data_IF_617022113593
#
_entry.id   IF_617022113593
#
_cell.length_a   1.000
_cell.length_b   1.000
_cell.length_c   1.000
_cell.angle_alpha   90.00
_cell.angle_beta   90.00
_cell.angle_gamma   90.00
#
_symmetry.space_group_name_H-M   'P 1'
#
loop_
_entity.id
_entity.type
_entity.pdbx_description
1 polymer ?
#
# COMPACT_ATOMS: atom_id res chain seq x y z
N UNK A 1 8.04 -18.33 -21.09
CA UNK A 1 7.02 -17.90 -20.46
C UNK A 1 6.06 -18.81 -19.72
N UNK A 2 5.61 -19.93 -20.71
CA UNK A 2 4.72 -21.03 -20.29
C UNK A 2 5.12 -21.91 -19.23
N UNK A 3 6.59 -22.51 -19.59
CA UNK A 3 7.03 -23.25 -18.72
C UNK A 3 6.67 -23.29 -17.12
N UNK A 4 6.99 -21.42 -16.98
CA UNK A 4 6.81 -21.19 -15.59
C UNK A 4 6.00 -21.58 -14.53
N UNK A 5 4.57 -21.62 -15.66
CA UNK A 5 3.09 -21.57 -14.70
C UNK A 5 3.12 -22.61 -14.88
N UNK A 6 3.72 -23.86 -15.33
CA UNK A 6 3.19 -25.08 -15.68
C UNK A 6 4.54 -25.85 -14.89
N UNK A 7 5.14 -25.49 -14.58
CA UNK A 7 6.34 -26.60 -13.19
C UNK A 7 5.48 -26.72 -11.55
N UNK A 8 5.54 -27.70 -11.40
CA UNK A 8 5.47 -28.03 -10.08
C UNK A 8 6.21 -27.41 -9.22
N UNK A 9 6.64 -26.50 -8.55
CA UNK A 9 7.26 -25.47 -7.38
C UNK A 9 7.30 -26.18 -6.09
N UNK A 10 6.62 -26.93 -5.72
CA UNK A 10 7.14 -27.76 -4.65
C UNK A 10 7.78 -28.37 -3.80
N UNK A 11 8.84 -28.16 -3.05
CA UNK A 11 9.88 -28.33 -2.17
C UNK A 11 11.24 -28.05 -3.05
N UNK A 12 11.00 -27.72 -4.18
CA UNK A 12 12.11 -27.34 -4.52
C UNK A 12 12.68 -26.05 -4.59
N UNK A 13 13.78 -25.96 -4.69
CA UNK A 13 14.37 -24.71 -4.02
C UNK A 13 15.05 -24.01 -5.61
N UNK A 14 14.66 -22.68 -5.75
CA UNK A 14 14.37 -21.76 -6.75
C UNK A 14 15.84 -20.83 -6.25
N UNK A 15 16.31 -20.26 -7.18
CA UNK A 15 17.31 -18.87 -7.50
C UNK A 15 17.27 -18.39 -7.84
N UNK A 16 17.11 -17.34 -8.13
CA UNK A 16 17.07 -15.87 -9.13
C UNK A 16 18.53 -14.94 -8.87
N UNK A 17 19.34 -15.16 -9.88
CA UNK A 17 20.32 -14.78 -10.30
C UNK A 17 20.78 -13.59 -11.35
N UNK A 18 21.56 -12.83 -10.94
CA UNK A 18 21.85 -11.54 -12.42
C UNK A 18 21.20 -10.59 -11.91
N UNK A 19 20.84 -10.25 -10.36
CA UNK A 19 19.98 -9.47 -10.25
C UNK A 19 20.52 -8.25 -9.50
N UNK A 20 19.72 -7.08 -9.05
CA UNK A 20 19.68 -6.64 -8.01
C UNK A 20 18.40 -6.48 -7.06
N UNK A 21 19.04 -6.46 -5.34
CA UNK A 21 17.61 -6.64 -4.80
C UNK A 21 17.28 -5.52 -3.68
N UNK A 22 16.44 -5.49 -3.53
CA UNK A 22 16.02 -4.45 -2.49
C UNK A 22 15.95 -4.84 -0.68
N UNK A 23 16.99 -4.52 -0.46
CA UNK A 23 17.34 -4.60 0.69
C UNK A 23 17.23 -3.05 1.55
N UNK A 24 16.33 -2.99 2.38
CA UNK A 24 15.80 -1.87 3.22
C UNK A 24 15.30 -0.84 2.18
N UNK A 25 16.20 0.56 1.78
CA UNK A 25 16.23 1.33 1.20
C UNK A 25 17.51 1.08 0.35
N UNK A 26 18.22 0.30 0.17
CA UNK A 26 19.85 0.29 -0.84
C UNK A 26 19.22 -1.34 -1.78
N UNK A 27 19.94 -0.75 -3.47
CA UNK A 27 20.21 -1.94 -4.32
C UNK A 27 21.36 -2.26 -4.04
N UNK A 28 21.22 -3.70 -3.55
CA UNK A 28 22.19 -5.09 -3.35
C UNK A 28 22.78 -5.78 -4.33
N UNK A 29 23.43 -6.11 -5.06
CA UNK A 29 23.57 -7.07 -5.87
C UNK A 29 24.08 -8.18 -5.25
N UNK A 30 22.94 -9.28 -5.72
CA UNK A 30 22.86 -11.02 -4.31
C UNK A 30 21.39 -11.43 -5.54
N UNK A 31 21.67 -12.74 -4.51
CA UNK A 31 20.74 -13.76 -5.12
C UNK A 31 19.91 -13.72 -4.47
N UNK A 32 18.24 -13.77 -4.66
CA UNK A 32 17.30 -14.47 -3.83
C UNK A 32 17.17 -15.79 -4.04
N UNK A 33 17.44 -16.53 -2.83
CA UNK A 33 16.69 -17.73 -2.99
C UNK A 33 15.12 -18.04 -2.16
N UNK A 34 14.75 -19.29 -2.99
CA UNK A 34 13.52 -19.39 -2.21
C UNK A 34 12.99 -21.26 -2.23
N UNK A 35 11.86 -21.20 -1.25
CA UNK A 35 11.43 -22.56 -1.10
C UNK A 35 9.84 -22.70 -0.43
N UNK A 36 8.92 -23.04 -0.57
CA UNK A 36 7.80 -23.28 -0.52
C UNK A 36 7.25 -21.85 -0.25
N UNK A 37 7.35 -21.08 -1.10
CA UNK A 37 6.59 -19.53 -1.14
C UNK A 37 7.46 -18.59 0.40
N UNK A 38 8.54 -19.14 0.90
CA UNK A 38 9.51 -18.47 2.06
C UNK A 38 10.56 -18.21 1.11
N UNK A 39 11.04 -16.86 1.60
CA UNK A 39 12.59 -16.83 1.04
C UNK A 39 13.59 -17.35 1.94
N UNK A 40 14.38 -17.93 1.67
CA UNK A 40 15.87 -18.67 2.17
C UNK A 40 17.07 -17.98 2.07
N UNK A 41 17.81 -18.16 3.44
CA UNK A 41 19.05 -17.63 3.57
C UNK A 41 20.11 -18.44 2.35
N UNK A 42 20.56 -17.76 1.84
CA UNK A 42 21.47 -19.11 0.12
C UNK A 42 22.75 -19.23 0.74
N UNK A 43 23.41 -18.80 1.78
CA UNK A 43 24.43 -19.24 2.57
C UNK A 43 24.51 -20.44 3.36
N UNK A 44 22.74 -20.17 4.34
CA UNK A 44 22.81 -21.34 5.07
C UNK A 44 22.33 -22.59 4.14
N UNK A 45 21.82 -22.41 2.99
CA UNK A 45 21.11 -23.34 2.06
C UNK A 45 22.59 -24.31 1.64
N UNK A 46 23.32 -23.12 0.96
CA UNK A 46 24.82 -24.11 0.44
C UNK A 46 25.37 -24.74 1.49
N UNK A 47 25.58 -23.98 2.20
CA UNK A 47 27.05 -24.47 3.12
C UNK A 47 26.47 -25.15 4.27
N UNK A 48 25.28 -24.77 4.98
CA UNK A 48 24.74 -26.19 6.22
C UNK A 48 23.72 -27.07 5.82
N UNK A 49 23.09 -26.58 4.78
CA UNK A 49 22.06 -28.14 4.05
C UNK A 49 23.40 -28.95 3.07
N UNK A 50 24.15 -28.49 2.06
CA UNK A 50 24.73 -28.82 0.85
C UNK A 50 23.89 -28.89 0.07
N UNK A 51 23.21 -27.71 0.00
CA UNK A 51 22.00 -27.87 -1.10
C UNK A 51 22.10 -27.13 -2.75
N UNK A 52 21.72 -27.71 -3.15
CA UNK A 52 21.92 -26.89 -4.98
C UNK A 52 20.30 -26.71 -5.19
N UNK A 53 20.12 -25.52 -5.78
CA UNK A 53 19.01 -24.89 -6.35
C UNK A 53 18.55 -26.09 -7.83
N UNK A 54 17.43 -26.50 -7.32
CA UNK A 54 16.15 -27.25 -8.27
C UNK A 54 16.39 -26.11 -9.76
N UNK A 55 16.17 -25.12 -10.15
CA UNK A 55 15.61 -24.27 -10.45
C UNK A 55 16.37 -22.63 -10.58
N UNK A 56 16.95 -22.49 -11.85
CA UNK A 56 17.90 -21.36 -11.44
C UNK A 56 16.98 -20.25 -12.53
N UNK A 57 17.03 -19.15 -12.12
CA UNK A 57 15.84 -17.74 -13.07
C UNK A 57 17.13 -16.84 -12.65
N UNK A 58 17.58 -16.74 -14.19
CA UNK A 58 18.06 -15.62 -14.66
C UNK A 58 17.39 -14.11 -14.86
N UNK A 59 17.70 -13.39 -14.18
CA UNK A 59 16.86 -11.86 -14.11
C UNK A 59 17.37 -10.99 -15.16
N UNK A 60 18.62 -11.46 -15.96
CA UNK A 60 19.05 -10.12 -17.18
C UNK A 60 19.96 -8.83 -16.19
N UNK A 61 20.08 -8.84 -14.98
CA UNK A 61 20.49 -7.55 -14.71
C UNK A 61 19.33 -6.72 -14.03
N UNK A 62 18.16 -7.19 -13.94
CA UNK A 62 16.97 -6.67 -13.37
C UNK A 62 17.11 -6.15 -11.73
N UNK A 63 15.65 -5.49 -11.25
CA UNK A 63 15.72 -5.29 -9.75
C UNK A 63 14.44 -6.51 -9.34
N UNK A 64 14.80 -7.36 -8.20
CA UNK A 64 13.72 -7.44 -7.50
C UNK A 64 13.91 -6.66 -6.20
N UNK A 65 12.26 -6.59 -6.22
CA UNK A 65 11.57 -5.89 -4.64
C UNK A 65 10.56 -6.68 -4.39
N UNK A 66 10.73 -6.11 -2.55
CA UNK A 66 9.16 -7.16 -2.20
C UNK A 66 8.16 -6.27 -2.81
N UNK A 67 6.91 -6.92 -2.90
CA UNK A 67 6.01 -6.51 -3.49
C UNK A 67 5.48 -5.75 -3.28
N UNK A 68 4.68 -4.71 -3.91
CA UNK A 68 3.98 -3.45 -3.51
C UNK A 68 3.07 -3.84 -2.57
N UNK A 69 2.65 -2.78 -1.67
CA UNK A 69 1.74 -2.71 -0.46
C UNK A 69 0.50 -1.63 -0.61
N UNK A 70 -0.32 -1.52 -1.55
CA UNK A 70 -1.24 -0.59 -1.12
C UNK A 70 -2.29 -0.52 0.68
N UNK A 71 -2.02 0.53 1.36
CA UNK A 71 -2.81 0.56 2.26
C UNK A 71 -4.25 1.64 1.68
N UNK A 72 -4.89 2.21 0.96
CA UNK A 72 -5.73 2.80 0.54
C UNK A 72 -6.19 2.66 -0.79
N UNK A 73 -7.31 1.33 -1.12
CA UNK A 73 -7.93 1.34 -2.52
C UNK A 73 -9.41 1.33 -1.95
N UNK A 74 -9.79 2.15 -2.48
CA UNK A 74 -11.61 2.34 -2.42
C UNK A 74 -12.52 1.34 -3.10
N UNK A 75 -11.74 1.07 -4.32
CA UNK A 75 -12.30 0.42 -5.47
C UNK A 75 -11.06 0.16 -6.88
N UNK A 76 -11.57 -0.44 -7.30
CA UNK A 76 -11.22 -0.82 -8.71
C UNK A 76 -11.73 -1.85 -9.98
N UNK A 77 -11.43 -1.90 -11.15
CA UNK A 77 -12.01 -2.60 -12.13
C UNK A 77 -13.42 -2.52 -11.94
N UNK A 78 -13.83 -1.95 -11.58
CA UNK A 78 -15.84 -1.65 -11.63
C UNK A 78 -16.28 -2.46 -10.19
N UNK A 79 -15.50 -2.67 -9.40
CA UNK A 79 -15.79 -2.53 -7.75
C UNK A 79 -15.49 -1.92 -7.11
N UNK A 80 -16.38 -1.42 -6.22
CA UNK A 80 -16.24 -0.53 -4.71
C UNK A 80 -16.53 -0.97 -3.60
N UNK A 81 -15.48 -1.08 -2.85
CA UNK A 81 -15.69 -1.62 -1.24
C UNK A 81 -16.45 -1.35 -0.54
N UNK A 82 -16.88 0.01 -0.74
CA UNK A 82 -18.17 0.79 -0.19
C UNK A 82 -19.54 0.08 -0.14
N UNK A 83 -19.79 0.09 -1.50
CA UNK A 83 -21.07 -0.44 -2.19
C UNK A 83 -21.27 -1.52 -1.26
N UNK A 84 -22.56 -2.01 -0.58
CA UNK A 84 -23.33 -3.48 -0.18
C UNK A 84 -23.94 -3.91 -0.74
N UNK A 85 -24.41 -3.03 -1.82
CA UNK A 85 -25.25 -4.03 -3.25
C UNK A 85 -24.12 -4.86 -3.72
N UNK A 86 -23.02 -5.10 -3.68
CA UNK A 86 -22.17 -5.80 -4.07
C UNK A 86 -21.85 -6.98 -3.18
N UNK A 87 -21.49 -8.27 -3.54
CA UNK A 87 -21.09 -9.24 -3.16
C UNK A 87 -19.44 -9.22 -2.30
N UNK A 88 -18.72 -8.64 -1.21
CA UNK A 88 -17.71 -7.94 -1.02
C UNK A 88 -16.66 -9.52 -1.61
N UNK A 89 -17.07 -10.69 -1.24
CA UNK A 89 -16.18 -11.69 -1.28
C UNK A 89 -15.85 -11.61 -2.81
N UNK A 90 -16.67 -11.68 -3.71
CA UNK A 90 -16.49 -11.33 -5.45
C UNK A 90 -15.69 -10.08 -5.56
N UNK A 91 -15.94 -8.92 -4.99
CA UNK A 91 -15.57 -7.44 -5.02
C UNK A 91 -13.98 -7.95 -4.48
N UNK A 92 -13.49 -8.28 -3.46
CA UNK A 92 -12.27 -8.43 -3.29
C UNK A 92 -11.58 -9.59 -4.29
N UNK A 93 -12.08 -10.81 -4.42
CA UNK A 93 -11.63 -11.67 -5.16
C UNK A 93 -10.87 -10.73 -6.53
N UNK A 94 -11.86 -10.30 -7.41
CA UNK A 94 -11.93 -9.56 -9.07
C UNK A 94 -10.81 -8.51 -8.52
N UNK A 95 -10.64 -8.05 -7.49
CA UNK A 95 -9.65 -6.86 -7.37
C UNK A 95 -8.57 -7.95 -7.13
N UNK A 96 -8.80 -8.41 -6.08
CA UNK A 96 -7.09 -8.91 -5.40
C UNK A 96 -6.17 -10.06 -7.12
N UNK A 97 -7.14 -10.40 -8.20
CA UNK A 97 -6.66 -11.25 -8.93
C UNK A 97 -5.88 -10.28 -9.89
N UNK A 98 -6.54 -9.34 -10.04
CA UNK A 98 -5.95 -8.52 -11.33
C UNK A 98 -5.02 -7.36 -10.63
N UNK A 99 -4.59 -6.70 -9.87
CA UNK A 99 -3.74 -6.39 -8.72
C UNK A 99 -2.40 -6.58 -9.36
N UNK A 100 -1.79 -7.54 -9.27
CA UNK A 100 -0.46 -8.06 -9.01
C UNK A 100 -0.06 -7.89 -10.97
N UNK A 101 -0.98 -7.79 -12.09
CA UNK A 101 -0.63 -7.08 -13.15
C UNK A 101 0.11 -5.27 -13.03
N UNK A 102 -0.27 -4.61 -11.55
CA UNK A 102 0.65 -3.50 -11.23
C UNK A 102 1.90 -3.22 -10.48
N UNK A 103 2.20 -5.04 -9.56
CA UNK A 103 2.78 -4.92 -9.27
C UNK A 103 2.69 -5.35 -7.32
N UNK A 104 1.23 -4.82 -7.05
CA UNK A 104 0.36 -4.86 -5.84
C UNK A 104 0.49 -6.30 -5.36
N UNK A 105 1.20 -6.57 -4.32
CA UNK A 105 0.73 -8.17 -3.60
C UNK A 105 0.26 -7.92 -2.43
N UNK A 106 -0.04 -6.49 -1.70
CA UNK A 106 -1.36 -7.11 -1.07
C UNK A 106 -1.87 -5.68 -0.93
N UNK A 107 -2.94 -5.33 -0.39
CA UNK A 107 -3.70 -4.16 -0.26
C UNK A 107 -4.56 -3.77 1.48
N UNK A 108 -5.28 -2.68 1.45
CA UNK A 108 -6.25 -2.19 2.59
C UNK A 108 -7.52 -2.06 1.47
N UNK A 109 -8.69 -3.02 1.54
CA UNK A 109 -9.71 -2.65 0.80
C UNK A 109 -10.43 -0.88 2.05
N UNK A 110 -10.60 0.06 1.35
CA UNK A 110 -10.87 1.12 2.18
C UNK A 110 -12.36 1.72 1.81
N UNK A 111 -12.86 1.63 2.86
CA UNK A 111 -14.26 1.56 2.70
C UNK A 111 -14.62 3.75 2.89
N UNK A 112 -15.49 4.55 2.59
CA UNK A 112 -15.09 5.47 2.31
C UNK A 112 -16.59 6.08 3.10
N UNK A 113 -17.01 6.93 3.86
CA UNK A 113 -17.80 7.69 4.44
C UNK A 113 -19.19 6.97 3.57
N UNK A 114 -20.00 6.20 4.80
CA UNK A 114 -21.19 5.66 4.24
C UNK A 114 -22.43 5.85 5.36
N UNK A 115 -23.70 5.45 5.12
CA UNK A 115 -24.54 5.16 6.09
C UNK A 115 -24.49 4.26 7.16
N UNK A 116 -24.88 4.76 8.18
CA UNK A 116 -24.03 4.22 9.42
C UNK A 116 -24.77 2.57 9.39
N UNK A 117 -25.70 1.89 8.98
CA UNK A 117 -26.32 0.70 9.14
C UNK A 117 -25.37 -0.17 8.04
N UNK A 118 -25.10 0.47 7.05
CA UNK A 118 -23.90 -0.15 5.86
C UNK A 118 -22.55 -0.96 6.74
N UNK A 119 -21.75 0.10 7.88
CA UNK A 119 -20.41 -0.28 8.39
C UNK A 119 -20.73 -2.18 8.98
N UNK A 120 -21.78 -2.19 9.80
CA UNK A 120 -21.91 -3.73 10.54
C UNK A 120 -21.81 -4.66 8.99
N UNK A 121 -22.62 -4.34 8.34
CA UNK A 121 -22.48 -5.61 7.25
C UNK A 121 -21.50 -5.61 6.22
N UNK A 122 -21.27 -4.62 6.03
CA UNK A 122 -19.21 -4.41 5.16
C UNK A 122 -18.10 -5.08 6.11
N UNK A 123 -18.38 -4.61 7.09
CA UNK A 123 -16.93 -5.10 7.85
C UNK A 123 -17.34 -6.31 8.35
N UNK A 124 -18.42 -7.19 8.63
CA UNK A 124 -18.92 -8.67 9.06
C UNK A 124 -18.33 -9.11 7.58
N UNK A 125 -19.05 -8.85 6.30
CA UNK A 125 -18.62 -9.25 4.82
C UNK A 125 -16.91 -9.66 5.10
N UNK A 126 -15.98 -8.61 4.95
CA UNK A 126 -14.45 -8.62 5.53
C UNK A 126 -14.18 -9.81 6.60
N UNK A 127 -14.70 -9.61 7.34
CA UNK A 127 -14.47 -10.86 8.58
C UNK A 127 -14.24 -12.28 7.79
N UNK A 128 -15.08 -12.64 6.86
CA UNK A 128 -15.54 -13.51 6.31
C UNK A 128 -14.45 -13.90 4.97
N UNK A 129 -14.26 -12.92 4.37
CA UNK A 129 -13.24 -13.23 3.62
C UNK A 129 -12.07 -13.94 4.02
N UNK A 130 -11.66 -14.68 2.96
CA UNK A 130 -10.41 -15.56 3.35
C UNK A 130 -9.65 -15.53 1.63
N UNK A 131 -8.03 -15.20 1.95
CA UNK A 131 -7.33 -14.22 1.18
C UNK A 131 -7.37 -16.10 0.05
N UNK A 132 -7.43 -15.67 -1.56
CA UNK A 132 -7.29 -16.71 -2.44
C UNK A 132 -5.39 -16.82 -2.43
N UNK A 133 -5.45 -18.14 -2.94
CA UNK A 133 -3.85 -18.59 -3.29
C UNK A 133 -3.81 -17.69 -4.68
N UNK A 134 -2.43 -17.45 -4.71
CA UNK A 134 -2.00 -16.50 -6.10
C UNK A 134 -2.34 -15.44 -6.89
N UNK A 135 -3.39 -14.57 -5.46
CA UNK A 135 -3.80 -13.13 -5.57
C UNK A 135 -3.29 -12.65 -5.07
N UNK A 136 -3.22 -10.79 -5.11
CA UNK A 136 -2.84 -9.96 -3.71
C UNK A 136 -3.88 -10.18 -2.62
N UNK A 137 -2.73 -10.12 -1.19
CA UNK A 137 -3.38 -10.23 0.00
C UNK A 137 -4.32 -9.19 0.48
N UNK A 138 -5.46 -8.96 0.98
CA UNK A 138 -6.13 -8.47 1.42
C UNK A 138 -5.80 -8.94 3.12
N UNK A 139 -4.98 -7.56 3.48
CA UNK A 139 -4.44 -7.00 4.79
C UNK A 139 -5.45 -6.91 6.02
N UNK A 140 -6.31 -6.29 5.74
CA UNK A 140 -7.69 -5.34 6.54
C UNK A 140 -8.04 -4.79 5.91
N UNK A 141 -9.07 -3.72 6.46
CA UNK A 141 -9.45 -3.18 6.29
C UNK A 141 -9.30 -1.80 6.52
N UNK A 142 -9.03 -0.35 5.55
CA UNK A 142 -9.04 0.58 6.44
C UNK A 142 -10.52 1.57 5.95
N UNK A 143 -10.69 1.90 7.11
CA UNK A 143 -12.14 2.70 7.50
C UNK A 143 -11.68 4.42 7.48
N UNK A 144 -12.22 4.74 6.14
CA UNK A 144 -11.53 6.48 6.24
C UNK A 144 -13.38 7.29 6.25
N UNK A 145 -13.12 7.68 7.29
CA UNK A 145 -14.57 8.14 7.72
C UNK A 145 -15.61 7.17 8.71
N UNK A 146 -16.45 7.38 9.14
CA UNK A 146 -17.19 8.73 8.74
C UNK A 146 -16.71 10.19 9.79
N UNK A 147 -16.12 9.70 10.91
CA UNK A 147 -15.31 10.51 12.02
C UNK A 147 -14.35 11.60 11.11
N UNK A 148 -14.99 12.15 9.94
CA UNK A 148 -13.96 13.21 9.14
C UNK A 148 -14.48 14.50 9.24
N UNK A 149 -13.87 15.74 8.62
CA UNK A 149 -14.49 17.03 9.04
C UNK A 149 -15.37 17.52 7.62
N UNK A 150 -16.63 17.78 7.88
CA UNK A 150 -17.66 18.29 6.65
C UNK A 150 -16.78 19.30 6.18
N UNK A 151 -15.94 20.66 6.79
CA UNK A 151 -15.39 21.06 5.63
C UNK A 151 -14.08 20.67 4.95
N UNK A 152 -13.50 19.50 5.15
CA UNK A 152 -12.98 18.72 4.28
C UNK A 152 -12.91 17.51 3.88
N UNK A 153 -14.69 17.65 3.58
CA UNK A 153 -14.94 16.46 3.49
C UNK A 153 -14.45 15.78 2.01
N UNK A 154 -14.26 16.32 1.08
CA UNK A 154 -13.77 16.04 -0.32
C UNK A 154 -14.50 15.32 -0.98
N UNK A 155 -14.07 14.17 -1.57
CA UNK A 155 -15.71 13.39 -2.18
C UNK A 155 -16.72 12.69 -1.38
N UNK A 156 -16.46 12.60 0.05
CA UNK A 156 -17.31 11.63 1.29
C UNK A 156 -18.58 12.56 1.19
N UNK A 157 -19.34 11.96 1.28
CA UNK A 157 -21.26 12.55 1.77
C UNK A 157 -21.55 13.15 3.04
N UNK A 158 -21.40 14.48 2.60
CA UNK A 158 -21.25 15.08 4.32
C UNK A 158 -22.90 14.65 4.90
N UNK A 159 -23.87 13.78 4.52
CA UNK A 159 -24.57 13.86 5.31
C UNK A 159 -24.67 12.60 6.15
N UNK A 160 -23.79 11.98 5.90
CA UNK A 160 -23.07 10.62 6.61
C UNK A 160 -22.06 10.70 7.56
N UNK A 161 -21.20 12.08 7.69
CA UNK A 161 -20.35 12.32 8.81
C UNK A 161 -20.55 12.25 10.05
N UNK A 162 -19.84 12.04 10.80
CA UNK A 162 -20.24 11.48 12.02
C UNK A 162 -19.44 12.40 13.31
N UNK A 163 -19.45 12.71 14.19
CA UNK A 163 -18.85 13.20 15.58
C UNK A 163 -18.43 11.96 16.66
N UNK A 164 -18.21 11.67 17.29
CA UNK A 164 -17.63 10.84 18.24
C UNK A 164 -18.45 11.48 19.32
N UNK A 165 -19.21 12.71 19.76
CA UNK A 165 -19.54 12.45 20.89
C UNK A 165 -19.11 12.85 22.18
N UNK A 166 -20.10 12.90 23.28
CA UNK A 166 -19.39 12.56 24.74
C UNK A 166 -18.97 11.15 24.81
N UNK A 167 -19.36 9.96 23.94
CA UNK A 167 -18.69 9.07 24.59
C UNK A 167 -18.29 8.24 23.38
N UNK A 168 -17.10 8.22 23.09
CA UNK A 168 -16.27 8.25 21.68
C UNK A 168 -16.36 6.73 21.58
N UNK A 169 -16.02 5.65 22.70
CA UNK A 169 -15.94 4.11 22.58
C UNK A 169 -17.33 3.66 22.36
N UNK A 170 -18.54 4.36 23.19
CA UNK A 170 -19.70 3.70 22.62
C UNK A 170 -20.14 4.29 20.88
N UNK A 171 -20.21 5.37 20.44
CA UNK A 171 -20.50 5.74 19.28
C UNK A 171 -19.29 4.97 18.64
N UNK A 172 -18.40 4.57 18.31
CA UNK A 172 -17.10 3.78 17.64
C UNK A 172 -18.06 2.33 17.29
N UNK A 173 -18.51 1.76 18.78
CA UNK A 173 -18.93 0.11 18.51
C UNK A 173 -20.76 0.20 18.14
N UNK A 174 -21.59 1.81 18.15
CA UNK A 174 -22.36 1.69 17.56
C UNK A 174 -22.53 1.70 15.96
N UNK A 175 -21.41 2.51 15.24
CA UNK A 175 -21.41 2.90 14.18
C UNK A 175 -20.36 1.81 13.26
N UNK A 176 -19.12 1.31 13.59
CA UNK A 176 -19.23 0.32 13.12
C UNK A 176 -19.12 -1.52 13.62
N UNK A 177 -20.17 -1.68 14.74
CA UNK A 177 -20.05 -2.19 15.30
C UNK A 177 -19.38 -2.82 16.26
N UNK A 178 -19.14 -4.15 17.04
CA UNK A 178 -18.34 -4.02 18.29
C UNK A 178 -17.04 -5.16 18.01
N UNK A 179 -17.31 -5.66 16.56
CA UNK A 179 -15.76 -6.61 16.40
C UNK A 179 -15.21 -5.46 15.64
N UNK A 180 -14.32 -4.99 15.39
CA UNK A 180 -12.90 -4.50 14.80
C UNK A 180 -11.76 -5.40 14.43
N UNK A 181 -11.83 -6.48 14.32
CA UNK A 181 -10.75 -7.43 13.86
C UNK A 181 -9.95 -7.00 12.87
N UNK A 182 -11.00 -7.20 11.71
CA UNK A 182 -10.64 -6.79 10.37
C UNK A 182 -10.07 -5.46 9.75
N UNK A 183 -10.16 -4.54 10.88
CA UNK A 183 -9.70 -3.05 10.55
C UNK A 183 -8.33 -3.00 11.00
N UNK A 184 -7.25 -2.37 9.99
CA UNK A 184 -6.11 -2.04 10.07
C UNK A 184 -5.61 -0.72 10.00
N UNK A 185 -6.74 -0.03 9.52
CA UNK A 185 -6.81 1.27 9.77
C UNK A 185 -7.44 2.31 10.07
N UNK A 186 -7.75 3.61 10.45
CA UNK A 186 -8.98 3.68 10.57
C UNK A 186 -8.41 5.67 10.61
N UNK A 187 -8.94 6.65 9.35
CA UNK A 187 -8.89 8.02 9.36
C UNK A 187 -10.16 8.56 10.10
N UNK A 188 -9.70 9.58 11.24
CA UNK A 188 -10.46 10.37 11.62
C UNK A 188 -9.59 12.02 11.75
N UNK A 189 -10.51 12.83 12.07
CA UNK A 189 -10.22 14.04 12.28
C UNK A 189 -10.40 14.97 13.71
N UNK A 190 -9.07 15.24 13.97
CA UNK A 190 -8.65 15.45 15.19
C UNK A 190 -9.58 16.61 15.94
N UNK A 191 -10.28 17.62 14.99
CA UNK A 191 -11.10 18.46 15.40
C UNK A 191 -12.57 18.27 16.03
N UNK A 192 -12.41 16.70 15.92
CA UNK A 192 -13.87 16.08 16.45
C UNK A 192 -13.77 16.40 17.84
N UNK A 193 -14.58 16.06 18.68
CA UNK A 193 -14.68 16.32 20.20
C UNK A 193 -14.89 14.61 20.65
N UNK A 194 -13.83 14.36 21.22
CA UNK A 194 -13.49 12.88 21.79
C UNK A 194 -12.68 12.40 20.84
N UNK A 195 -11.70 13.04 19.93
CA UNK A 195 -10.82 12.37 18.91
C UNK A 195 -9.79 11.94 19.68
N UNK A 196 -9.24 12.38 20.58
CA UNK A 196 -8.03 12.19 21.21
C UNK A 196 -8.84 10.55 22.20
N UNK A 197 -9.94 10.23 22.50
CA UNK A 197 -10.27 9.14 22.95
C UNK A 197 -10.37 8.29 22.39
N UNK A 198 -11.06 8.75 21.41
CA UNK A 198 -11.03 7.30 20.12
C UNK A 198 -9.93 6.98 19.65
N UNK A 199 -9.15 8.00 19.82
CA UNK A 199 -7.14 7.27 19.16
C UNK A 199 -6.83 6.94 20.07
N UNK A 200 -6.82 7.04 21.29
CA UNK A 200 -5.93 5.86 22.29
C UNK A 200 -7.00 4.89 22.15
N UNK A 201 -8.46 4.59 21.95
CA UNK A 201 -9.11 3.16 22.33
C UNK A 201 -8.70 2.50 20.81
N UNK A 202 -8.78 3.10 19.52
CA UNK A 202 -8.49 2.77 18.52
C UNK A 202 -6.96 2.08 18.57
N UNK A 203 -5.87 2.65 19.05
CA UNK A 203 -4.49 2.32 19.12
C UNK A 203 -4.52 1.16 20.04
N UNK A 204 -5.37 1.43 20.98
CA UNK A 204 -5.12 -0.03 22.04
C UNK A 204 -5.39 -1.25 21.37
N UNK A 205 -6.28 -1.41 20.49
CA UNK A 205 -6.68 -2.51 19.54
C UNK A 205 -5.71 -2.48 18.70
N UNK A 206 -4.35 -1.93 18.25
CA UNK A 206 -3.54 -2.67 17.64
C UNK A 206 -4.28 -1.83 16.13
N UNK A 207 -4.89 -0.86 16.03
CA UNK A 207 -5.53 -0.58 14.73
C UNK A 207 -4.76 1.34 14.61
N UNK A 208 -4.16 1.24 13.78
CA UNK A 208 -3.28 2.33 12.99
C UNK A 208 -4.39 3.32 12.83
N UNK A 209 -4.23 4.34 13.95
CA UNK A 209 -4.85 6.02 13.94
C UNK A 209 -4.31 6.46 12.50
N UNK A 210 -4.99 7.08 11.48
CA UNK A 210 -4.77 8.22 10.63
C UNK A 210 -5.29 9.68 10.81
N UNK A 211 -5.00 10.55 11.02
CA UNK A 211 -5.01 11.97 10.64
C UNK A 211 -5.62 11.90 9.26
N UNK A 212 -6.67 12.65 9.13
CA UNK A 212 -6.99 13.01 7.50
C UNK A 212 -8.42 13.72 7.61
N UNK A 213 -8.84 14.36 6.64
CA UNK A 213 -9.83 14.78 6.07
C UNK A 213 -10.51 15.91 7.32
N UNK A 214 -9.37 16.61 7.46
CA UNK A 214 -9.89 17.47 8.66
C UNK A 214 -8.88 18.78 8.67
N UNK A 215 -9.93 19.88 9.03
CA UNK A 215 -9.59 21.27 9.43
C UNK A 215 -9.02 21.85 10.61
N UNK A 216 -8.50 20.60 11.35
CA UNK A 216 -7.97 20.90 12.53
C UNK A 216 -6.78 21.84 12.68
N UNK A 217 -6.50 22.62 14.22
CA UNK A 217 -5.46 22.97 14.10
C UNK A 217 -4.33 22.28 14.70
N UNK A 218 -2.93 22.96 14.97
CA UNK A 218 -2.24 22.23 15.31
C UNK A 218 -2.26 21.40 17.29
N UNK A 219 -2.73 22.09 17.65
CA UNK A 219 -3.35 21.73 19.28
C UNK A 219 -3.73 20.17 19.16
N UNK A 220 -5.25 20.16 18.59
CA UNK A 220 -6.16 19.23 18.67
C UNK A 220 -5.34 17.76 17.50
N UNK A 221 -4.67 18.65 16.57
CA UNK A 221 -3.82 16.98 15.76
C UNK A 221 -3.03 16.83 16.63
N UNK A 222 -2.06 17.58 17.73
CA UNK A 222 -0.89 17.12 18.69
C UNK A 222 -1.42 16.23 19.74
N UNK A 223 -2.87 16.68 20.33
CA UNK A 223 -3.34 15.70 20.93
C UNK A 223 -4.05 13.86 20.84
N UNK A 224 -4.15 14.22 19.24
CA UNK A 224 -4.86 12.85 18.90
C UNK A 224 -3.20 12.07 18.62
N UNK A 225 -2.47 12.79 17.93
CA UNK A 225 -0.88 12.23 17.70
C UNK A 225 -0.86 11.82 19.19
N UNK A 226 -0.59 12.47 20.31
CA UNK A 226 -0.02 11.95 21.52
C UNK A 226 -1.16 11.23 21.98
N UNK A 227 -2.36 10.61 21.51
CA UNK A 227 -3.06 9.60 21.73
C UNK A 227 -3.15 8.56 21.18
N UNK A 228 -1.75 8.43 20.10
CA UNK A 228 -1.46 6.96 19.35
C UNK A 228 -1.71 6.96 18.05
N UNK A 229 -1.89 8.05 17.40
CA UNK A 229 -2.09 8.26 16.28
C UNK A 229 -0.57 8.44 15.32
N UNK A 230 -0.75 7.71 14.25
CA UNK A 230 0.92 7.38 13.64
C UNK A 230 0.76 7.28 12.31
N UNK A 231 -0.45 7.81 11.34
CA UNK A 231 -0.03 8.15 10.13
C UNK A 231 -0.80 9.03 10.02
N UNK A 232 -0.85 10.10 8.78
CA UNK A 232 -1.58 11.02 8.15
C UNK A 232 -2.33 10.96 6.44
N UNK A 233 -3.14 10.62 6.17
CA UNK A 233 -3.92 9.88 5.34
C UNK A 233 -3.50 11.06 4.17
N UNK A 234 -3.12 10.46 3.31
CA UNK A 234 -3.16 11.55 1.76
C UNK A 234 -2.79 13.20 2.14
N UNK A 235 -1.77 13.31 2.34
CA UNK A 235 -0.78 14.34 3.01
C UNK A 235 -1.13 15.30 1.44
N UNK A 236 -1.54 16.36 1.97
CA UNK A 236 -2.18 17.90 1.03
C UNK A 236 -3.47 17.65 0.89
N UNK A 237 -4.02 16.89 0.61
CA UNK A 237 -5.23 16.41 0.26
C UNK A 237 -6.56 16.17 1.50
N UNK A 238 -7.65 17.25 0.78
CA UNK A 238 -8.88 17.41 1.74
C UNK A 238 -8.04 18.24 3.54
N UNK A 239 -7.20 18.95 3.11
CA UNK A 239 -6.69 19.43 4.74
C UNK A 239 -6.21 20.62 4.44
N UNK A 240 -6.33 22.23 5.39
CA UNK A 240 -5.74 23.41 5.10
C UNK A 240 -4.39 23.52 4.65
N UNK A 241 -4.40 23.73 4.12
CA UNK A 241 -2.50 24.65 4.07
C UNK A 241 -1.64 24.90 4.61
N UNK A 242 -0.37 24.56 4.76
CA UNK A 242 0.32 25.62 5.80
C UNK A 242 0.19 26.99 5.83
N UNK A 243 0.19 27.38 7.07
CA UNK A 243 0.56 28.71 7.20
C UNK A 243 1.30 28.95 8.40
N UNK A 244 2.32 30.74 8.68
CA UNK A 244 3.19 30.60 9.35
C UNK A 244 2.87 31.32 11.02
N UNK A 245 1.23 30.96 10.57
CA UNK A 245 0.58 31.73 11.89
C UNK A 245 -0.45 30.37 12.35
N UNK A 246 -0.43 29.66 11.82
CA UNK A 246 -1.42 28.24 11.67
C UNK A 246 -1.07 27.08 11.11
N UNK A 247 -0.09 26.34 11.34
CA UNK A 247 0.54 25.19 11.21
C UNK A 247 -0.35 24.35 10.46
N UNK A 248 -1.66 23.79 11.56
CA UNK A 248 -2.12 23.27 11.30
C UNK A 248 -1.54 21.49 11.31
N UNK A 249 -2.05 20.17 10.59
CA UNK A 249 -1.25 19.34 10.88
C UNK A 249 -0.11 19.23 10.26
N UNK A 250 0.54 20.30 10.17
CA UNK A 250 1.99 20.32 9.20
C UNK A 250 2.93 20.34 10.32
N UNK A 251 2.33 21.21 11.54
CA UNK A 251 2.94 21.28 12.85
C UNK A 251 3.59 20.55 13.68
N UNK A 252 3.35 19.34 13.05
CA UNK A 252 3.35 17.78 13.86
C UNK A 252 4.62 17.66 12.98
N UNK A 253 4.84 17.93 11.84
CA UNK A 253 6.43 17.48 11.53
C UNK A 253 7.34 18.21 11.78
N UNK A 254 7.25 19.01 12.64
CA UNK A 254 7.91 20.10 13.01
C UNK A 254 8.77 20.19 14.68
N UNK A 255 9.14 18.84 15.23
CA UNK A 255 9.67 18.42 16.32
C UNK A 255 9.54 16.98 17.09
N UNK A 256 7.95 16.37 16.77
CA UNK A 256 7.83 15.33 17.46
C UNK A 256 9.61 14.31 17.74
N UNK A 257 9.05 13.71 18.19
CA UNK A 257 9.69 12.47 19.28
C UNK A 257 9.03 10.88 18.60
N UNK A 258 8.26 11.03 18.11
CA UNK A 258 7.38 9.74 17.29
C UNK A 258 7.50 10.01 15.77
N UNK A 259 8.26 9.35 15.24
CA UNK A 259 7.95 9.23 13.83
C UNK A 259 6.72 9.05 13.31
N UNK A 260 5.99 9.81 12.24
CA UNK A 260 4.90 10.31 11.21
C UNK A 260 4.80 10.08 10.08
N UNK A 261 4.47 9.00 9.83
CA UNK A 261 4.11 8.29 8.94
C UNK A 261 3.20 8.96 8.12
N UNK A 262 3.29 9.41 6.57
CA UNK A 262 2.53 10.28 5.66
C UNK A 262 2.06 9.46 4.78
N UNK A 263 1.04 8.87 4.07
CA UNK A 263 0.37 8.54 3.21
C UNK A 263 0.62 9.74 2.12
N UNK A 264 0.92 9.41 1.10
CA UNK A 264 1.25 10.41 -0.03
C UNK A 264 0.52 9.54 -1.71
N UNK A 265 -0.07 10.24 -2.48
CA UNK A 265 -1.14 9.83 -3.63
C UNK A 265 0.11 10.76 -4.69
N UNK A 266 1.31 10.32 -5.46
CA UNK A 266 1.77 10.34 -6.00
C UNK A 266 2.30 10.06 -7.93
N UNK A 267 0.40 10.59 -7.95
CA UNK A 267 0.20 10.60 -9.30
C UNK A 267 0.76 11.78 -10.07
N UNK A 268 0.91 13.26 -9.56
CA UNK A 268 0.63 14.07 -10.15
C UNK A 268 -0.62 14.91 -10.77
N UNK A 269 -1.72 14.46 -10.36
CA UNK A 269 -2.90 14.91 -10.17
C UNK A 269 -3.13 15.22 -9.08
N UNK A 270 -3.36 14.69 -8.30
CA UNK A 270 -3.36 15.13 -6.63
C UNK A 270 -1.98 15.61 -5.86
N UNK A 271 -0.85 15.74 -6.07
CA UNK A 271 0.27 16.29 -5.46
C UNK A 271 1.03 16.90 -6.79
N UNK A 272 1.00 18.52 -6.89
CA UNK A 272 2.64 18.40 -7.68
C UNK A 272 4.27 18.13 -7.48
N UNK A 273 5.05 18.26 -8.07
CA UNK A 273 5.93 17.23 -7.75
C UNK A 273 6.77 18.10 -6.20
N UNK A 274 6.67 19.65 -6.65
CA UNK A 274 7.21 20.11 -4.80
C UNK A 274 6.71 19.35 -3.85
N UNK A 275 5.24 19.31 -3.59
CA UNK A 275 4.52 18.67 -2.69
C UNK A 275 5.00 17.33 -2.68
N UNK A 276 5.54 16.61 -3.42
CA UNK A 276 6.39 15.65 -2.91
C UNK A 276 7.67 15.22 -2.70
N UNK A 277 8.45 16.17 -2.82
CA UNK A 277 9.89 17.13 -2.30
C UNK A 277 9.26 17.46 -0.85
N UNK A 278 8.57 17.94 -0.80
CA UNK A 278 8.17 18.81 0.68
C UNK A 278 7.69 17.32 1.62
N UNK A 279 6.81 16.59 1.09
CA UNK A 279 6.37 15.31 2.15
C UNK A 279 7.73 14.65 2.62
N UNK A 280 8.62 14.55 1.65
CA UNK A 280 10.13 13.51 2.27
C UNK A 280 10.58 15.00 2.92
N UNK A 281 10.81 15.68 2.52
CA UNK A 281 12.01 16.70 3.59
C UNK A 281 11.66 17.09 4.77
N UNK A 282 10.09 17.12 4.95
CA UNK A 282 9.41 17.15 6.44
C UNK A 282 9.61 15.75 7.93
N UNK A 283 9.29 14.30 6.34
CA UNK A 283 9.04 13.31 7.19
C UNK A 283 9.93 12.55 6.14
N UNK A 284 11.52 12.25 6.25
CA UNK A 284 12.26 11.62 5.37
C UNK A 284 12.25 9.97 5.79
N UNK A 285 12.16 9.10 5.08
CA UNK A 285 11.82 7.61 5.45
C UNK A 285 10.99 7.49 5.79
N UNK A 286 9.48 8.14 6.33
CA UNK A 286 8.28 7.67 6.72
C UNK A 286 6.93 8.29 5.70
N UNK A 287 7.50 8.26 4.30
CA UNK A 287 6.60 8.73 2.88
C UNK A 287 6.05 7.40 2.77
N UNK A 288 4.97 7.09 2.99
CA UNK A 288 4.35 5.72 2.34
C UNK A 288 3.20 6.14 0.96
N UNK A 289 3.51 5.32 -0.21
CA UNK A 289 2.73 5.50 -1.68
C UNK A 289 1.60 4.75 -1.62
N UNK A 290 0.57 5.71 -1.54
CA UNK A 290 -1.01 5.57 -1.57
C UNK A 290 -1.45 5.73 -3.38
N UNK A 291 -2.59 4.99 -3.61
CA UNK A 291 -2.90 4.88 -5.12
C UNK A 291 -4.43 5.83 -4.65
N UNK A 292 -5.07 5.70 -3.38
CA UNK A 292 -6.27 6.09 -3.46
C UNK A 292 -7.08 6.18 -4.33
N UNK A 293 -7.24 4.71 -5.08
CA UNK A 293 -7.91 4.16 -6.43
C UNK A 293 -9.61 4.30 -5.84
N UNK A 294 -9.94 4.44 -6.95
CA UNK A 294 -11.36 4.46 -7.04
C UNK A 294 -11.76 2.97 -8.08
N UNK A 295 -13.08 3.24 -8.14
CA UNK A 295 -14.22 1.75 -9.13
C UNK A 295 -13.71 2.11 -10.47
N UNK A 296 -13.43 3.23 -10.83
CA UNK A 296 -12.62 3.07 -12.22
C UNK A 296 -11.02 2.68 -12.43
N UNK A 297 -10.57 2.77 -11.62
CA UNK A 297 -9.11 2.33 -11.59
C UNK A 297 -9.11 0.91 -12.52
N UNK A 298 -8.22 1.17 -13.68
CA UNK A 298 -7.83 0.31 -14.41
C UNK A 298 -8.83 -0.09 -15.55
N UNK A 299 -9.88 0.79 -15.85
CA UNK A 299 -10.87 0.87 -17.08
C UNK A 299 -10.53 2.26 -17.94
N UNK A 300 -11.04 2.43 -18.92
CA UNK A 300 -11.13 3.32 -19.73
C UNK A 300 -11.68 4.47 -19.28
N UNK A 301 -11.30 5.62 -20.30
CA UNK A 301 -12.21 7.01 -19.73
C UNK A 301 -13.34 7.18 -19.86
N UNK A 302 -14.07 7.15 -19.00
CA UNK A 302 -15.83 7.00 -18.83
C UNK A 302 -16.68 7.95 -17.92
N UNK A 303 -17.86 7.37 -17.10
CA UNK A 303 -18.65 7.37 -16.65
C UNK A 303 -18.47 6.54 -15.47
N UNK A 304 -18.37 6.96 -14.26
CA UNK A 304 -18.60 5.29 -13.25
C UNK A 304 -19.35 6.15 -12.24
N UNK A 305 -19.67 5.22 -11.58
CA UNK A 305 -20.16 5.40 -10.33
C UNK A 305 -19.17 4.75 -8.27
N UNK A 306 -18.82 5.92 -7.68
CA UNK A 306 -18.05 6.12 -6.73
C UNK A 306 -18.56 5.92 -5.59
N UNK A 307 -18.84 4.75 -4.19
CA UNK A 307 -20.15 5.22 -3.32
C UNK A 307 -21.38 5.88 -3.84
N UNK A 308 -21.97 7.01 -3.46
CA UNK A 308 -23.44 7.01 -4.21
C UNK A 308 -23.44 8.17 -5.40
N UNK A 309 -21.50 8.52 -5.42
CA UNK A 309 -21.30 9.74 -6.37
C UNK A 309 -21.19 9.28 -8.04
N UNK A 310 -21.97 10.13 -9.05
CA UNK A 310 -21.24 9.50 -10.05
C UNK A 310 -19.93 10.53 -10.71
N UNK A 311 -19.46 9.57 -11.08
CA UNK A 311 -17.17 10.09 -11.42
C UNK A 311 -17.71 10.01 -13.00
N UNK A 312 -16.40 11.94 -13.66
CA UNK A 312 -16.21 11.40 -14.91
C UNK A 312 -15.18 11.07 -14.75
N UNK A 313 -14.32 9.96 -15.93
CA UNK A 313 -13.06 9.78 -15.81
C UNK A 313 -12.55 10.41 -17.33
N UNK A 314 -11.69 11.47 -16.91
CA UNK A 314 -11.22 11.94 -18.52
C UNK A 314 -9.34 12.14 -18.90
N UNK A 315 -8.93 11.72 -19.55
CA UNK A 315 -7.48 11.70 -19.42
C UNK A 315 -6.29 10.80 -18.29
N UNK A 316 -7.55 10.05 -17.33
CA UNK A 316 -6.92 9.60 -16.21
C UNK A 316 -7.10 10.01 -15.30
N UNK A 317 -7.88 11.40 -15.13
CA UNK A 317 -8.31 11.83 -13.79
C UNK A 317 -9.91 11.62 -13.69
N UNK A 318 -10.07 11.42 -12.83
CA UNK A 318 -11.48 11.20 -12.02
C UNK A 318 -11.89 12.26 -11.02
N UNK A 319 -13.24 13.03 -11.55
CA UNK A 319 -14.14 13.80 -10.63
C UNK A 319 -14.81 13.45 -10.63
N UNK A 320 -15.60 14.54 -9.76
CA UNK A 320 -17.27 14.15 -9.42
C UNK A 320 -17.78 15.06 -10.24
N UNK A 321 -18.60 14.49 -11.26
CA UNK A 321 -19.11 14.60 -12.48
C UNK A 321 -20.04 15.82 -12.33
N UNK A 322 -19.85 16.80 -12.96
CA UNK A 322 -20.47 18.07 -13.21
C UNK A 322 -19.53 19.33 -12.23
N UNK A 323 -18.40 18.87 -11.56
CA UNK A 323 -17.37 19.72 -11.06
C UNK A 323 -15.93 19.21 -10.99
N UNK A 324 -15.09 20.39 -10.46
CA UNK A 324 -14.08 20.48 -10.43
C UNK A 324 -12.86 19.17 -9.19
N UNK A 325 -14.04 18.54 -8.43
CA UNK A 325 -13.44 18.01 -7.26
C UNK A 325 -13.00 16.45 -7.77
N UNK A 326 -11.69 16.43 -7.13
CA UNK A 326 -11.16 14.88 -7.13
C UNK A 326 -11.71 13.74 -7.01
N UNK A 327 -12.03 12.76 -7.47
CA UNK A 327 -12.45 11.91 -6.93
C UNK A 327 -11.45 9.88 -6.62
N UNK A 328 -10.57 10.48 -6.10
CA UNK A 328 -9.56 9.51 -6.19
C UNK A 328 -8.78 8.99 -7.22
N UNK A 329 -7.78 8.16 -7.14
CA UNK A 329 -6.81 8.04 -8.07
C UNK A 329 -7.37 7.26 -9.17
N UNK A 330 -6.51 7.05 -9.97
CA UNK A 330 -6.83 6.11 -11.59
C UNK A 330 -5.25 5.39 -11.88
N UNK A 331 -4.31 6.04 -11.32
CA UNK A 331 -2.90 5.35 -11.20
C UNK A 331 -2.26 4.68 -10.49
N UNK A 332 -1.40 3.61 -11.14
CA UNK A 332 -0.86 2.26 -10.43
C UNK A 332 -0.05 3.02 -9.58
N UNK A 333 -0.01 2.11 -8.49
CA UNK A 333 1.59 2.60 -7.57
C UNK A 333 2.90 2.41 -7.57
N UNK A 334 2.80 1.62 -8.83
CA UNK A 334 4.08 1.38 -9.36
C UNK A 334 4.50 2.49 -10.34
N UNK A 335 3.47 3.08 -10.62
CA UNK A 335 3.76 4.90 -11.77
C UNK A 335 4.04 5.68 -10.70
N UNK A 336 3.47 5.43 -9.37
CA UNK A 336 3.46 6.29 -8.19
C UNK A 336 5.10 6.22 -7.60
N UNK A 337 5.37 5.26 -7.63
CA UNK A 337 6.41 4.95 -7.43
C UNK A 337 8.05 5.82 -8.23
N UNK A 338 7.46 5.38 -9.32
CA UNK A 338 7.97 5.91 -10.53
C UNK A 338 8.53 7.27 -10.40
N UNK A 339 7.28 8.28 -10.44
CA UNK A 339 6.89 9.64 -10.02
C UNK A 339 8.22 10.10 -8.57
N UNK A 340 7.59 9.44 -7.44
CA UNK A 340 8.24 9.69 -6.51
C UNK A 340 9.92 9.45 -6.53
N UNK A 341 10.18 8.66 -7.48
CA UNK A 341 11.87 8.22 -7.76
C UNK A 341 12.88 9.53 -8.81
N UNK A 342 11.72 9.32 -9.41
CA UNK A 342 11.93 10.98 -10.72
C UNK A 342 12.08 12.42 -10.49
N UNK A 343 11.12 12.76 -9.28
CA UNK A 343 10.92 13.83 -8.62
C UNK A 343 11.75 14.09 -7.48
N UNK A 344 12.11 13.35 -6.48
CA UNK A 344 12.47 13.44 -5.47
C UNK A 344 13.59 12.89 -4.60
N UNK A 345 13.62 11.60 -5.26
CA UNK A 345 14.90 10.61 -4.62
C UNK A 345 16.08 10.75 -5.68
N UNK A 346 15.68 10.64 -7.20
CA UNK A 346 17.06 10.07 -7.81
C UNK A 346 17.86 11.74 -8.01
N UNK A 347 17.99 12.77 -7.60
CA UNK A 347 18.75 13.45 -8.04
C UNK A 347 19.43 13.42 -6.26
N UNK A 348 18.84 13.64 -5.37
CA UNK A 348 19.23 13.54 -4.17
C UNK A 348 19.89 12.69 -3.51
N UNK A 349 19.82 11.25 -4.17
CA UNK A 349 20.80 10.03 -3.41
C UNK A 349 22.10 9.53 -4.48
N UNK A 350 22.71 9.25 -4.41
CA UNK A 350 23.86 8.39 -4.72
C UNK A 350 23.60 7.35 -5.01
N UNK A 351 24.13 6.49 -6.10
CA UNK A 351 23.84 5.09 -6.42
C UNK A 351 24.73 4.33 -5.51
N UNK A 352 24.63 3.63 -5.01
CA UNK A 352 25.47 2.16 -4.12
C UNK A 352 26.32 2.24 -5.29
N UNK A 353 27.17 1.08 -4.74
CA UNK A 353 28.61 0.61 -5.18
C UNK A 353 27.95 0.09 -6.08
N UNK A 354 28.64 0.00 -7.80
CA UNK A 354 28.06 -1.87 -8.23
C UNK A 354 26.75 -1.26 -9.15
N UNK A 355 25.85 0.03 -8.75
CA UNK A 355 24.49 -0.47 -9.22
C UNK A 355 24.93 1.35 -10.16
N UNK A 356 23.90 1.08 -11.44
CA UNK A 356 23.89 1.80 -12.40
C UNK A 356 23.78 3.52 -11.79
N UNK A 357 24.07 4.13 -12.55
CA UNK A 357 24.21 5.77 -11.62
C UNK A 357 22.50 6.15 -11.88
N UNK A 358 22.34 5.57 -13.31
CA UNK A 358 21.04 5.73 -13.48
C UNK A 358 19.51 5.81 -12.56
N UNK A 359 20.19 4.28 -11.66
CA UNK A 359 19.29 4.18 -10.76
C UNK A 359 19.29 4.50 -9.47
N UNK A 360 20.15 5.77 -9.01
CA UNK A 360 20.18 6.30 -7.93
C UNK A 360 18.75 6.66 -7.19
N UNK A 361 19.04 6.03 -6.01
CA UNK A 361 17.11 6.62 -4.67
C UNK A 361 16.23 5.15 -5.35
N UNK A 362 16.31 4.60 -6.33
CA UNK A 362 15.02 3.88 -6.93
C UNK A 362 14.45 3.03 -5.70
N UNK A 363 15.89 2.35 -4.87
CA UNK A 363 15.37 1.52 -3.68
C UNK A 363 14.76 1.96 -2.63
N UNK A 364 15.01 3.51 -2.42
CA UNK A 364 14.40 4.70 -1.66
C UNK A 364 12.88 4.63 -1.98
N UNK A 365 12.60 4.62 -3.28
CA UNK A 365 11.12 5.21 -3.46
C UNK A 365 10.46 3.81 -3.75
N UNK A 366 10.91 2.66 -3.95
CA UNK A 366 10.49 1.31 -3.56
C UNK A 366 10.01 1.09 -2.38
N UNK A 367 10.76 1.40 -1.62
CA UNK A 367 10.22 0.63 0.09
C UNK A 367 9.50 2.04 0.39
N UNK A 368 8.81 3.37 -0.14
CA UNK A 368 7.84 3.67 0.27
C UNK A 368 6.74 2.70 -0.25
N UNK A 369 6.66 2.27 -1.20
CA UNK A 369 5.07 1.33 -1.61
C UNK A 369 5.72 -0.02 -1.21
N UNK A 370 6.39 -0.37 -0.24
CA UNK A 370 6.87 -1.92 0.00
C UNK A 370 6.78 -1.93 1.29
N UNK A 371 8.46 -1.63 2.14
CA UNK A 371 8.79 -1.88 3.31
C UNK A 371 7.76 -0.94 4.22
N UNK A 372 8.27 0.00 4.25
CA UNK A 372 6.95 1.32 4.54
C UNK A 372 5.38 0.74 4.99
N UNK A 373 4.84 1.25 3.88
CA UNK A 373 3.66 0.40 4.35
C UNK A 373 3.50 -0.74 4.98
N UNK A 374 4.39 -2.16 5.42
CA UNK A 374 4.66 -3.18 6.13
C UNK A 374 4.67 -2.41 7.07
N UNK A 375 5.56 -1.96 7.16
CA UNK A 375 5.97 -0.95 8.52
C UNK A 375 5.12 -0.47 9.46
N UNK A 376 4.09 0.52 8.90
CA UNK A 376 2.96 1.11 9.37
C UNK A 376 1.99 0.25 9.61
N UNK A 377 1.45 -0.88 9.24
CA UNK A 377 0.98 -2.09 9.68
C UNK A 377 1.47 -3.38 10.32
N UNK A 378 3.15 -2.99 10.69
CA UNK A 378 3.45 -3.93 11.83
C UNK A 378 3.21 -5.59 11.23
N UNK A 379 3.97 -5.76 9.48
CA UNK A 379 3.90 -6.82 9.25
C UNK A 379 5.14 -7.51 8.79
N UNK A 380 6.65 -6.70 9.32
CA UNK A 380 8.03 -7.47 8.70
C UNK A 380 8.39 -8.32 9.77
N UNK A 381 7.70 -8.31 10.66
CA UNK A 381 7.74 -9.58 11.68
C UNK A 381 6.99 -10.52 11.89
N UNK A 382 7.46 -12.17 12.53
CA UNK A 382 6.44 -12.85 12.63
C UNK A 382 5.66 -13.21 13.62
N UNK A 383 6.73 -11.88 14.92
CA UNK A 383 6.15 -11.92 16.14
C UNK A 383 4.93 -10.70 15.82
N UNK A 384 4.03 -10.28 15.02
CA UNK A 384 2.73 -9.78 14.54
C UNK A 384 1.75 -10.02 15.38
N UNK A 385 1.69 -11.09 16.27
CA UNK A 385 0.75 -12.01 17.20
C UNK A 385 0.28 -11.04 18.42
N UNK A 386 1.05 -9.54 18.41
CA UNK A 386 0.39 -8.53 19.21
C UNK A 386 -0.99 -7.94 18.66
N UNK A 387 -1.09 -8.54 17.31
CA UNK A 387 -2.78 -8.34 17.01
C UNK A 387 -3.77 -8.99 17.51
N UNK A 388 -4.57 -9.19 18.17
CA UNK A 388 -5.61 -9.57 18.80
C UNK A 388 -6.11 -10.71 17.87
N UNK A 389 -5.95 -11.29 16.97
CA UNK A 389 -6.42 -12.01 15.72
C UNK A 389 -5.31 -13.67 16.55
N UNK A 390 -6.05 -14.11 17.27
CA UNK A 390 -5.83 -15.48 18.31
C UNK A 390 -6.96 -16.70 17.45
N UNK A 391 -7.61 -16.86 16.33
CA UNK A 391 -8.06 -17.68 15.38
C UNK A 391 -7.69 -18.62 14.80
N UNK A 392 -6.36 -18.19 14.18
CA UNK A 392 -6.02 -19.07 13.09
C UNK A 392 -4.18 -19.24 13.57
N UNK A 393 -4.22 -21.21 13.87
CA UNK A 393 -3.24 -21.87 13.96
C UNK A 393 -1.85 -21.35 13.04
N UNK A 394 -1.83 -21.19 11.97
CA UNK A 394 -1.50 -20.06 10.74
C UNK A 394 -0.39 -18.96 11.19
N UNK A 395 1.23 -19.34 11.30
CA UNK A 395 1.83 -18.14 11.44
C UNK A 395 2.10 -17.41 10.22
N UNK A 396 2.02 -15.96 10.27
CA UNK A 396 1.63 -15.25 9.05
C UNK A 396 3.14 -14.69 9.11
N UNK A 397 3.77 -15.35 7.74
CA UNK A 397 5.17 -14.78 7.14
C UNK A 397 5.23 -13.47 6.92
N UNK A 398 6.25 -12.55 7.74
CA UNK A 398 6.85 -11.52 7.07
C UNK A 398 6.39 -10.89 6.07
N UNK A 399 6.12 -9.96 5.61
CA UNK A 399 5.49 -9.03 4.29
C UNK A 399 6.14 -7.73 4.18
N UNK A 400 6.51 -7.57 2.97
CA UNK A 400 7.32 -6.03 2.23
C UNK A 400 8.60 -6.02 2.85
N UNK A 401 9.77 -6.98 2.89
CA UNK A 401 11.07 -7.88 2.77
C UNK A 401 11.20 -8.51 2.00
N UNK A 402 12.64 -8.13 1.37
CA UNK A 402 13.25 -9.63 1.16
C UNK A 402 13.67 -10.51 1.73
N UNK A 403 13.70 -10.59 3.39
CA UNK A 403 14.50 -11.19 4.57
C UNK A 403 14.24 -12.64 4.30
N UNK A 404 15.01 -13.31 4.78
CA UNK A 404 14.78 -14.62 5.35
C UNK A 404 13.90 -15.16 6.08
N UNK A 405 13.18 -16.22 6.01
CA UNK A 405 12.14 -16.81 6.95
C UNK A 405 10.94 -15.59 6.27
N UNK A 406 10.98 -15.01 5.59
CA UNK A 406 9.61 -13.76 4.86
C UNK A 406 8.87 -15.00 3.50
N UNK A 407 7.56 -13.73 3.79
CA UNK A 407 7.09 -14.50 2.69
C UNK A 407 7.68 -14.40 1.05
N UNK A 408 7.56 -15.30 0.30
CA UNK A 408 8.49 -15.04 -1.48
C UNK A 408 7.25 -13.68 -1.89
N UNK A 409 6.75 -12.86 -1.48
CA UNK A 409 6.08 -11.81 -2.54
C UNK A 409 6.91 -10.84 -3.02
N UNK A 410 6.79 -10.75 -4.25
CA UNK A 410 8.41 -9.84 -4.79
C UNK A 410 7.93 -9.89 -5.99
N UNK A 411 8.21 -8.41 -6.69
CA UNK A 411 7.95 -8.39 -7.67
C UNK A 411 9.62 -7.61 -8.64
N UNK A 412 9.69 -8.36 -10.01
CA UNK A 412 11.17 -8.52 -10.87
C UNK A 412 10.70 -7.05 -11.70
N UNK A 413 11.39 -5.93 -11.90
CA UNK A 413 11.33 -4.63 -12.55
C UNK A 413 12.71 -4.19 -13.34
N UNK A 414 12.72 -3.71 -14.44
CA UNK A 414 13.76 -3.00 -14.79
C UNK A 414 13.37 -1.42 -15.28
N UNK A 415 14.28 -0.69 -14.55
CA UNK A 415 14.26 0.84 -15.39
C UNK A 415 14.69 0.79 -16.73
N UNK A 416 13.70 1.26 -17.43
CA UNK A 416 14.26 1.70 -19.00
C UNK A 416 13.92 2.75 -19.29
N UNK A 417 14.96 3.65 -20.26
CA UNK A 417 14.74 4.73 -21.10
C UNK A 417 14.20 4.09 -22.25
N UNK A 418 12.94 5.26 -23.07
CA UNK A 418 12.14 4.29 -24.38
C UNK A 418 12.44 5.75 -25.12
N UNK A 419 12.46 5.39 -26.27
CA UNK A 419 12.72 6.69 -27.59
C UNK A 419 11.93 8.03 -27.33
N UNK A 420 10.56 7.37 -26.72
CA UNK A 420 8.86 8.30 -26.60
C UNK A 420 9.53 8.74 -25.72
N UNK A 421 10.10 8.58 -24.67
CA UNK A 421 10.08 9.19 -23.58
C UNK A 421 11.54 9.98 -23.09
N UNK A 422 11.87 11.32 -22.12
CA UNK A 422 13.24 11.37 -21.87
C UNK A 422 13.24 11.07 -20.61
N UNK A 423 12.23 10.88 -19.55
CA UNK A 423 12.40 9.96 -18.26
C UNK A 423 12.38 8.91 -18.15
N UNK A 424 13.24 8.01 -17.64
CA UNK A 424 12.95 6.69 -17.61
C UNK A 424 11.79 6.08 -17.10
N UNK A 425 10.98 4.53 -17.44
CA UNK A 425 10.08 4.07 -17.44
C UNK A 425 10.40 2.89 -16.11
N UNK A 426 9.22 2.47 -15.09
CA UNK A 426 9.83 0.95 -14.36
C UNK A 426 8.87 -0.04 -15.45
N UNK A 427 9.43 -0.79 -15.75
CA UNK A 427 8.65 -1.73 -16.57
C UNK A 427 8.55 -2.96 -15.40
N UNK A 428 7.43 -3.59 -15.46
CA UNK A 428 7.17 -4.46 -14.46
C UNK A 428 7.63 -5.80 -15.39
N UNK A 429 7.95 -6.79 -15.27
CA UNK A 429 8.29 -8.50 -16.04
C UNK A 429 7.47 -8.72 -14.96
N UNK A 430 7.00 -9.17 -13.59
CA UNK A 430 6.98 -10.62 -12.89
C UNK A 430 6.17 -9.91 -11.88
N UNK A 431 5.41 -11.02 -11.63
CA UNK A 431 5.36 -10.44 -9.64
C UNK A 431 4.83 -11.89 -9.39
N UNK A 432 5.22 -12.22 -8.18
CA UNK A 432 5.46 -13.15 -7.59
C UNK A 432 4.38 -13.52 -5.97
N UNK A 433 3.73 -14.54 -5.79
CA UNK A 433 2.67 -14.24 -4.60
C UNK A 433 3.37 -15.68 -3.91
N UNK A 434 3.45 -15.63 -2.90
CA UNK A 434 3.94 -17.17 -2.07
C UNK A 434 4.33 -17.79 -2.56
N UNK A 435 5.63 -17.31 -3.45
CA UNK A 435 6.89 -17.71 -4.02
C UNK A 435 6.23 -18.50 -5.78
N UNK A 436 5.18 -18.13 -6.13
CA UNK A 436 4.27 -18.27 -7.34
C UNK A 436 4.17 -17.11 -8.25
N UNK A 437 5.04 -17.28 -9.46
CA UNK A 437 4.63 -16.12 -10.29
C UNK A 437 3.05 -16.38 -10.98
N UNK A 438 2.55 -14.76 -10.28
CA UNK A 438 0.83 -14.83 -10.82
C UNK A 438 0.90 -13.76 -11.89
N UNK A 439 1.88 -13.01 -12.13
CA UNK A 439 1.81 -12.32 -13.65
C UNK A 439 3.25 -12.24 -14.28
N UNK A 440 3.08 -12.27 -15.61
CA UNK A 440 4.58 -11.77 -16.97
C UNK A 440 4.15 -10.95 -17.34
N UNK A 441 5.15 -10.12 -17.81
CA UNK A 441 4.68 -9.11 -18.72
C UNK A 441 5.24 -10.09 -20.60
N UNK A 442 3.96 -9.84 -21.43
CA UNK A 442 4.10 -10.54 -22.40
C UNK A 442 5.92 -9.99 -23.41
N UNK A 443 5.94 -8.87 -23.19
CA UNK A 443 7.26 -8.82 -24.37
C UNK A 443 8.32 -8.70 -23.63
N UNK A 444 8.71 -9.80 -22.43
CA UNK A 444 9.66 -10.25 -21.94
C UNK A 444 10.06 -11.82 -21.78
N UNK A 445 11.29 -11.77 -21.96
CA UNK A 445 11.75 -13.38 -22.22
C UNK A 445 12.47 -13.38 -21.18
N UNK A 446 12.12 -13.93 -19.73
CA UNK A 446 13.13 -14.09 -18.49
C UNK A 446 13.56 -15.46 -18.72
N UNK A 447 15.25 -15.84 -19.23
CA UNK A 447 16.05 -16.90 -19.33
C UNK A 447 15.75 -17.78 -18.33
N UNK A 448 15.06 -19.07 -18.43
CA UNK A 448 14.83 -20.03 -16.89
C UNK A 448 15.90 -20.83 -17.61
N UNK A 449 16.83 -21.79 -17.20
CA UNK A 449 17.68 -22.55 -16.87
C UNK A 449 16.70 -23.50 -15.67
N UNK A 450 16.40 -24.83 -16.04
CA UNK A 450 16.01 -25.70 -15.56
C UNK A 450 16.90 -26.53 -15.19
N UNK A 451 17.96 -26.89 -13.90
CA UNK A 451 18.73 -28.08 -13.89
C UNK A 451 17.79 -29.65 -13.94
N UNK A 452 18.09 -30.30 -14.73
CA UNK A 452 17.38 -31.63 -14.38
C UNK A 452 18.49 -32.26 -13.65
N UNK A 453 18.33 -32.30 -12.31
CA UNK A 453 18.62 -33.19 -10.65
C UNK A 453 18.81 -34.43 -11.77
N UNK A 454 20.20 -34.85 -12.39
CA UNK A 454 20.47 -36.31 -12.68
C UNK A 454 21.55 -36.64 -11.76
#
# INVERSE_FOLDING_TARGET
MDELSTLNLTGKIIRFYNCYLVREEHLVKDDLWIRNGIILDGLTIFFSEKAMPDILIDVGGGIISPGLIDVQVNGAYGYDFSNPDQDIENACNQVAERLPQTGVTAFCPTIITSCQELYPKLISGYQKYVNKPNCSKVLGIHLEGPFISTDCAGMHQTDYIKGFGTNPIKTISEIYGPNLDRVKMITIAPELEGASTAAAYLSSLGIVVSIGHTNSDYESAESVLSSGATFVTHLFNAMPSFHHRKAHIFGLFAGTKTPLHIGLIADLVHSHPAALRLADAISPGHVTLVTDCNTAFGLPDGSYTFGEQNIQVEAGKAYIAGTNCLAGGTTPLLTCVRNFWLEVTREKLNAEPNVPKEWAGLAYALAAASTRPANVLCLLSSNASNSIHKSSSESVLPLGTLNSGSSADFIIIHPVLTETSPKPQIKLLCTWINGKPVYFCSDHHVHINIRSST
#
